data_IF_089605468936
#
_entry.id   IF_089605468936
#
_cell.length_a   1.000
_cell.length_b   1.000
_cell.length_c   1.000
_cell.angle_alpha   90.00
_cell.angle_beta   90.00
_cell.angle_gamma   90.00
#
_symmetry.space_group_name_H-M   'P 1'
#
loop_
_entity.id
_entity.type
_entity.pdbx_description
1 polymer ?
#
# COMPACT_ATOMS: atom_id res chain seq x y z
N UNK A 1 22.51 6.63 -2.20
CA UNK A 1 22.51 5.40 -2.89
C UNK A 1 23.75 4.54 -4.00
N UNK A 2 24.25 3.35 -3.06
CA UNK A 2 25.47 2.78 -4.42
C UNK A 2 25.05 2.69 -5.56
N UNK A 3 26.29 2.35 -6.12
CA UNK A 3 25.88 1.89 -7.48
C UNK A 3 25.31 0.54 -7.92
N UNK A 4 25.26 0.03 -6.81
CA UNK A 4 24.29 -1.40 -6.86
C UNK A 4 22.61 -0.67 -6.28
N UNK A 5 22.35 0.43 -5.66
CA UNK A 5 20.89 0.30 -5.48
C UNK A 5 20.22 1.17 -7.05
N UNK A 6 21.28 2.16 -7.54
CA UNK A 6 20.68 2.64 -8.85
C UNK A 6 20.61 1.46 -9.75
N UNK A 7 21.33 0.45 -10.63
CA UNK A 7 21.21 -0.95 -11.12
C UNK A 7 19.51 -1.31 -10.49
N UNK A 8 19.79 -2.13 -9.15
CA UNK A 8 18.44 -2.07 -8.79
C UNK A 8 17.25 -1.65 -8.82
N UNK A 9 17.32 -0.29 -8.84
CA UNK A 9 16.07 0.40 -9.15
C UNK A 9 15.74 0.71 -10.67
N UNK A 10 16.76 0.22 -11.62
CA UNK A 10 16.85 0.40 -12.92
C UNK A 10 16.30 -0.53 -13.50
N UNK A 11 16.48 -1.84 -12.93
CA UNK A 11 16.15 -2.97 -13.66
C UNK A 11 15.10 -3.76 -13.11
N UNK A 12 14.45 -3.21 -11.60
CA UNK A 12 13.18 -3.78 -11.17
C UNK A 12 12.90 -2.81 -10.57
N UNK A 13 11.71 -1.53 -11.35
CA UNK A 13 10.91 -0.55 -10.54
C UNK A 13 10.00 -1.27 -10.22
N UNK A 14 9.85 -0.39 -8.92
CA UNK A 14 8.11 -1.03 -8.32
C UNK A 14 8.59 -2.65 -7.74
N UNK A 15 9.69 -3.27 -7.49
CA UNK A 15 10.34 -4.38 -6.87
C UNK A 15 11.03 -4.13 -5.75
N UNK A 16 12.07 -2.86 -5.54
CA UNK A 16 12.62 -2.49 -4.94
C UNK A 16 12.09 -1.52 -3.66
N UNK A 17 12.38 -1.82 -2.32
CA UNK A 17 11.93 -0.83 -1.09
C UNK A 17 12.80 -0.42 0.11
N UNK A 18 12.18 1.03 -0.14
CA UNK A 18 13.61 1.98 0.85
C UNK A 18 13.09 1.62 2.41
N UNK A 19 13.70 0.21 2.57
CA UNK A 19 13.00 -0.02 3.76
C UNK A 19 13.08 1.36 5.27
N UNK A 20 14.19 2.23 5.02
CA UNK A 20 14.02 3.57 6.04
C UNK A 20 13.27 3.93 5.70
N UNK A 21 11.80 4.10 4.50
CA UNK A 21 11.16 4.99 4.59
C UNK A 21 9.99 4.44 5.19
N UNK A 22 9.47 2.93 6.01
CA UNK A 22 8.63 2.31 6.06
C UNK A 22 8.60 2.81 7.41
N UNK A 23 9.45 3.16 8.08
CA UNK A 23 9.57 4.06 9.58
C UNK A 23 8.74 5.03 9.92
N UNK A 24 9.13 5.94 8.48
CA UNK A 24 8.44 7.53 8.77
C UNK A 24 7.02 7.36 8.26
N UNK A 25 6.75 6.19 7.49
CA UNK A 25 5.28 6.06 7.25
C UNK A 25 4.46 5.62 7.80
N UNK A 26 5.02 4.58 8.94
CA UNK A 26 4.47 3.66 9.42
C UNK A 26 3.62 4.61 11.17
N UNK A 27 4.57 5.51 11.40
CA UNK A 27 3.96 6.43 12.57
C UNK A 27 3.52 5.18 13.87
N UNK A 28 1.58 5.48 14.33
CA UNK A 28 1.11 5.22 14.79
C UNK A 28 -0.25 4.36 14.02
N UNK A 29 -0.04 3.97 12.89
CA UNK A 29 -0.66 3.31 11.58
C UNK A 29 -0.84 1.95 12.24
N UNK A 30 -2.11 1.24 12.12
CA UNK A 30 -2.06 -0.44 12.69
C UNK A 30 -1.89 -1.02 11.31
N UNK A 31 -1.46 -0.20 10.18
CA UNK A 31 -1.34 -1.46 8.97
C UNK A 31 -0.21 -2.02 9.07
N UNK A 32 -0.24 -3.16 8.59
CA UNK A 32 0.83 -3.96 8.32
C UNK A 32 2.01 -3.40 7.65
N UNK A 33 3.06 -4.14 8.54
CA UNK A 33 4.24 -3.76 7.70
C UNK A 33 4.12 -3.78 6.12
N UNK A 34 4.32 -5.41 5.51
CA UNK A 34 4.10 -5.90 3.59
C UNK A 34 3.31 -4.47 2.92
N UNK A 35 2.04 -4.19 3.91
CA UNK A 35 1.35 -3.14 3.10
C UNK A 35 2.01 -2.15 2.70
N UNK A 36 2.29 -1.18 3.51
CA UNK A 36 3.60 0.25 3.49
C UNK A 36 4.86 -0.47 2.47
N UNK A 37 5.33 -1.48 2.52
CA UNK A 37 6.45 -1.76 1.68
C UNK A 37 5.94 -1.76 0.26
N UNK A 38 4.78 -2.33 0.54
CA UNK A 38 4.13 -2.52 -1.25
C UNK A 38 3.99 -1.63 -2.03
N UNK A 39 3.40 -0.44 -1.30
CA UNK A 39 3.25 0.87 -1.25
C UNK A 39 4.18 1.38 -1.61
N UNK A 40 5.28 1.66 -0.79
CA UNK A 40 6.14 2.39 -0.97
C UNK A 40 7.58 2.08 -1.85
N UNK A 41 7.00 1.14 -1.86
CA UNK A 41 8.02 0.03 -3.43
C UNK A 41 7.81 0.91 -4.91
N UNK A 42 5.72 0.85 -5.12
CA UNK A 42 5.18 1.44 -5.97
C UNK A 42 5.65 3.19 -6.35
N UNK A 43 5.70 4.02 -4.85
CA UNK A 43 5.75 5.16 -5.14
C UNK A 43 7.21 5.97 -4.60
N UNK A 44 7.69 5.28 -4.52
CA UNK A 44 9.31 5.72 -3.62
C UNK A 44 10.84 4.84 -4.19
N UNK A 45 10.36 4.23 -5.20
CA UNK A 45 11.46 2.99 -5.49
C UNK A 45 12.46 3.96 -6.98
N UNK A 46 13.08 5.22 -6.01
CA UNK A 46 14.12 6.60 -6.67
C UNK A 46 14.79 6.81 -5.46
N UNK A 47 15.94 7.60 -6.18
CA UNK A 47 16.77 8.49 -5.22
C UNK A 47 16.91 9.97 -5.02
N UNK A 48 15.51 10.53 -6.43
CA UNK A 48 15.20 11.77 -6.13
C UNK A 48 14.26 12.25 -4.97
N UNK A 49 14.91 12.84 -4.15
CA UNK A 49 14.33 13.46 -2.89
C UNK A 49 12.87 13.72 -2.68
N UNK A 50 12.55 15.30 -3.91
CA UNK A 50 11.57 15.40 -4.17
C UNK A 50 10.54 14.75 -5.10
N UNK A 51 10.78 13.66 -5.20
CA UNK A 51 9.91 12.74 -5.90
C UNK A 51 9.58 11.55 -4.46
N UNK A 52 10.59 11.17 -3.72
CA UNK A 52 10.47 10.67 -2.37
C UNK A 52 9.34 11.02 -1.97
N UNK A 53 9.28 12.28 -1.49
CA UNK A 53 8.59 12.85 -0.02
C UNK A 53 6.80 13.16 -1.06
N UNK A 54 6.98 13.37 -2.55
CA UNK A 54 5.18 13.16 -3.51
C UNK A 54 5.19 12.04 -3.00
N UNK A 55 5.95 10.64 -3.31
CA UNK A 55 5.64 9.20 -3.08
C UNK A 55 4.92 9.12 -1.64
N UNK A 56 5.98 9.46 -0.67
CA UNK A 56 5.23 9.39 0.92
C UNK A 56 3.77 10.10 0.93
N UNK A 57 3.53 11.06 0.32
CA UNK A 57 2.38 11.60 0.76
C UNK A 57 1.10 11.13 -0.15
N UNK A 58 1.76 10.78 -0.98
CA UNK A 58 0.45 9.90 -2.04
C UNK A 58 0.55 8.54 -1.18
N UNK A 59 1.27 7.87 -0.51
CA UNK A 59 1.19 6.19 0.31
C UNK A 59 0.47 6.97 1.29
N UNK A 60 0.44 7.97 2.19
CA UNK A 60 -0.23 8.58 3.27
C UNK A 60 -1.65 8.76 2.83
N UNK A 61 -2.01 9.38 1.31
CA UNK A 61 -3.12 9.66 0.97
C UNK A 61 -3.95 8.44 0.52
N UNK A 62 -3.41 7.45 0.29
CA UNK A 62 -4.00 6.29 0.14
C UNK A 62 -4.41 5.30 1.43
N UNK A 63 -3.86 5.55 2.16
CA UNK A 63 -3.85 4.47 3.79
C UNK A 63 -5.12 5.50 3.94
N UNK A 64 -5.31 6.76 4.06
CA UNK A 64 -6.57 7.23 4.82
C UNK A 64 -7.24 7.35 4.50
N UNK A 65 -7.64 7.06 2.85
CA UNK A 65 -8.93 7.27 2.01
C UNK A 65 -9.18 5.38 1.63
N UNK A 66 -8.62 4.40 1.82
CA UNK A 66 -8.68 3.24 1.15
C UNK A 66 -8.90 2.32 2.48
N UNK A 67 -7.77 2.68 3.77
CA UNK A 67 -7.87 1.54 4.90
C UNK A 67 -9.02 1.48 5.28
N UNK A 68 -9.63 -0.05 5.61
CA UNK A 68 -10.87 -0.09 6.32
C UNK A 68 -10.35 -0.10 8.00
N UNK A 69 -11.21 0.90 8.72
CA UNK A 69 -10.94 1.12 10.25
C UNK A 69 -12.20 -0.07 10.52
N UNK A 70 -11.66 -0.57 11.76
CA UNK A 70 -12.64 -1.79 12.37
C UNK A 70 -14.33 -1.25 12.66
N UNK A 71 -14.37 0.07 12.94
CA UNK A 71 -15.61 0.82 13.18
C UNK A 71 -16.51 1.07 12.35
N UNK A 72 -15.99 1.45 10.94
CA UNK A 72 -16.24 2.26 9.69
C UNK A 72 -16.71 1.31 8.29
N UNK A 73 -17.09 -0.20 9.18
CA UNK A 73 -17.23 -1.20 7.74
C UNK A 73 -18.88 -0.87 7.30
N UNK A 74 -20.13 -0.16 8.14
CA UNK A 74 -21.07 0.31 7.62
C UNK A 74 -20.92 1.48 6.37
N UNK A 75 -19.78 2.39 6.81
CA UNK A 75 -19.49 3.50 6.00
C UNK A 75 -19.09 3.17 4.95
N UNK A 76 -17.78 2.11 4.74
CA UNK A 76 -17.28 1.41 3.41
C UNK A 76 -18.51 0.95 2.37
N UNK A 77 -19.37 0.09 3.55
CA UNK A 77 -20.02 -0.87 3.04
C UNK A 77 -21.50 0.44 1.92
N UNK A 78 -21.26 1.27 2.49
CA UNK A 78 -22.53 2.81 1.61
C UNK A 78 -21.72 3.09 0.55
N UNK A 79 -20.38 3.54 1.10
CA UNK A 79 -19.36 4.16 -0.32
C UNK A 79 -19.53 2.65 -1.40
N UNK A 80 -19.18 1.90 -1.23
CA UNK A 80 -19.15 0.90 -2.21
C UNK A 80 -20.38 0.71 -2.85
N UNK A 81 -21.51 0.95 -2.33
CA UNK A 81 -23.25 0.89 -2.95
C UNK A 81 -23.31 1.88 -3.65
N UNK A 82 -22.84 3.60 -3.40
CA UNK A 82 -23.04 4.54 -4.02
C UNK A 82 -22.39 5.06 -5.05
N UNK A 83 -20.89 4.32 -4.92
CA UNK A 83 -20.14 4.32 -6.14
C UNK A 83 -19.91 3.27 -6.97
N UNK A 84 -20.53 1.97 -6.69
CA UNK A 84 -20.48 0.90 -7.49
C UNK A 84 -19.06 0.12 -7.38
N UNK A 85 -18.21 0.80 -7.33
CA UNK A 85 -16.91 0.44 -7.10
C UNK A 85 -15.67 1.24 -6.21
N UNK A 86 -15.34 0.48 -4.99
CA UNK A 86 -14.45 1.55 -4.44
C UNK A 86 -13.32 0.37 -3.50
N UNK A 87 -11.80 1.12 -3.81
CA UNK A 87 -10.60 0.67 -3.41
C UNK A 87 -10.94 0.68 -2.12
N UNK A 88 -10.51 -0.84 -1.27
CA UNK A 88 -10.59 -0.49 0.42
C UNK A 88 -8.58 -2.02 0.31
N UNK A 89 -8.42 -1.21 1.53
CA UNK A 89 -7.16 -2.04 2.00
C UNK A 89 -7.68 -2.87 3.92
N UNK A 90 -8.17 -4.00 3.62
CA UNK A 90 -8.38 -4.79 4.12
C UNK A 90 -7.72 -6.20 4.50
N UNK A 91 -7.41 -6.64 5.67
CA UNK A 91 -7.63 -8.23 5.42
C UNK A 91 -8.76 -9.08 4.97
N UNK A 92 -8.55 -9.88 3.70
CA UNK A 92 -9.54 -10.21 3.05
C UNK A 92 -9.06 -12.03 3.56
N UNK A 93 -9.81 -12.64 3.89
CA UNK A 93 -9.99 -13.92 4.37
C UNK A 93 -10.70 -14.95 2.59
N UNK A 94 -10.08 -15.67 2.09
CA UNK A 94 -10.55 -17.06 1.29
C UNK A 94 -10.82 -17.84 2.47
N UNK A 95 -11.72 -18.73 1.71
CA UNK A 95 -12.24 -19.84 1.87
C UNK A 95 -12.62 -21.07 0.50
N UNK A 96 -12.34 -22.19 0.78
CA UNK A 96 -12.09 -23.34 -0.31
C UNK A 96 -13.42 -23.31 -0.44
N UNK A 97 -14.30 -23.62 -1.50
CA UNK A 97 -15.59 -23.85 -1.79
C UNK A 97 -15.66 -25.22 -2.33
N UNK A 98 -15.26 -26.33 -1.55
CA UNK A 98 -15.11 -27.75 -1.89
C UNK A 98 -16.52 -28.51 -2.95
N UNK A 99 -17.57 -27.92 -2.51
CA UNK A 99 -18.87 -28.06 -3.35
C UNK A 99 -18.64 -27.60 -4.56
N UNK A 100 -17.97 -26.83 -5.23
CA UNK A 100 -18.03 -26.20 -6.94
C UNK A 100 -16.74 -26.81 -7.36
N UNK A 101 -15.60 -27.23 -6.65
CA UNK A 101 -14.34 -28.13 -7.13
C UNK A 101 -15.30 -29.13 -8.11
N UNK A 102 -15.41 -28.71 -9.32
CA UNK A 102 -15.12 -29.86 -10.70
C UNK A 102 -13.82 -30.05 -11.40
#
# INVERSE_FOLDING_TARGET
MNELDKKINAHFPGLVVRKDLVKTVKGNAIVPTYVLEYLLGQYCATSDEPTIQAGIETVREILRKHYVHRGEAGLVRSNIKEKGRYKVIDKISVALNDKTDA
#
